data_IF_662467036157
#
_entry.id   IF_662467036157
#
_cell.length_a   1.000
_cell.length_b   1.000
_cell.length_c   1.000
_cell.angle_alpha   90.00
_cell.angle_beta   90.00
_cell.angle_gamma   90.00
#
_symmetry.space_group_name_H-M   'P 1'
#
loop_
_entity.id
_entity.type
_entity.pdbx_description
1 polymer ?
#
# COMPACT_ATOMS: atom_id res chain seq x y z
N UNK A 1 -12.60 -2.74 3.95
CA UNK A 1 -13.51 -2.10 2.70
C UNK A 1 -14.05 -3.72 2.54
N UNK A 2 -15.42 -3.88 2.16
CA UNK A 2 -16.17 -4.68 0.91
C UNK A 2 -15.69 -5.12 -0.40
N UNK A 3 -15.40 -5.92 -0.92
CA UNK A 3 -15.23 -6.43 -2.44
C UNK A 3 -15.74 -5.04 -3.05
N UNK A 4 -16.92 -3.97 -2.83
CA UNK A 4 -16.98 -2.99 -3.79
C UNK A 4 -16.51 -2.07 -3.16
N UNK A 5 -16.01 -1.77 -2.39
CA UNK A 5 -15.33 0.05 -1.53
C UNK A 5 -16.27 0.36 -0.82
N UNK A 6 -17.23 0.13 -0.41
CA UNK A 6 -18.45 0.91 -0.13
C UNK A 6 -18.99 0.60 1.50
N UNK A 7 -18.74 -0.81 1.87
CA UNK A 7 -19.12 -0.98 3.17
C UNK A 7 -17.63 -1.74 4.42
N UNK A 8 -17.47 -0.78 5.06
CA UNK A 8 -16.48 -1.17 6.06
C UNK A 8 -16.71 -2.42 6.93
N UNK A 9 -15.78 -3.73 6.06
CA UNK A 9 -16.28 -4.99 6.40
C UNK A 9 -15.38 -4.81 8.55
N UNK A 10 -14.29 -4.43 8.66
CA UNK A 10 -13.78 -4.64 9.87
C UNK A 10 -12.94 -2.57 9.83
N UNK A 11 -12.96 -2.03 11.16
CA UNK A 11 -12.37 -1.05 11.39
C UNK A 11 -11.03 -1.26 12.57
N UNK A 12 -10.00 -1.17 11.43
CA UNK A 12 -8.67 -1.44 12.94
C UNK A 12 -8.33 -0.64 13.40
N UNK A 13 -8.44 0.96 13.16
CA UNK A 13 -8.40 1.97 13.78
C UNK A 13 -9.39 2.09 15.17
N UNK A 14 -10.54 1.83 14.91
CA UNK A 14 -11.77 1.50 16.24
C UNK A 14 -11.49 0.48 16.87
N UNK A 15 -10.85 -0.20 16.38
CA UNK A 15 -10.65 -1.80 17.18
C UNK A 15 -8.94 -1.52 18.04
N UNK A 16 -8.57 -0.52 17.98
CA UNK A 16 -7.10 0.09 18.35
C UNK A 16 -7.09 0.72 19.28
N UNK A 17 -8.21 1.41 18.69
CA UNK A 17 -8.58 2.80 19.55
C UNK A 17 -7.73 4.26 19.25
N UNK A 18 -7.14 3.82 17.53
CA UNK A 18 -6.30 4.81 17.05
C UNK A 18 -7.44 6.02 16.61
N UNK A 19 -6.61 6.83 16.49
CA UNK A 19 -7.45 7.82 15.41
C UNK A 19 -6.82 7.96 14.00
N UNK A 20 -7.68 7.83 12.78
CA UNK A 20 -7.33 7.89 11.27
C UNK A 20 -6.26 8.49 11.14
N UNK A 21 -5.05 9.10 10.91
CA UNK A 21 -4.56 10.03 10.31
C UNK A 21 -5.33 11.05 9.24
N UNK A 22 -5.60 12.46 9.30
CA UNK A 22 -6.02 12.92 8.26
C UNK A 22 -5.59 13.10 7.63
N UNK A 23 -5.85 12.77 5.91
CA UNK A 23 -5.75 12.97 4.63
C UNK A 23 -4.94 14.48 4.12
N UNK A 24 -3.63 14.30 3.78
CA UNK A 24 -2.80 14.80 3.13
C UNK A 24 -3.32 15.92 1.84
N UNK A 25 -3.63 17.15 1.56
CA UNK A 25 -3.18 17.50 0.52
C UNK A 25 -1.92 17.65 0.22
N UNK A 26 -1.88 17.92 -1.05
CA UNK A 26 -0.44 17.85 -1.73
C UNK A 26 -0.07 19.22 -2.56
N UNK A 27 -1.55 19.85 -2.44
CA UNK A 27 -1.30 21.07 -3.22
C UNK A 27 -0.53 21.01 -4.50
N UNK A 28 -0.61 20.19 -5.46
CA UNK A 28 0.00 20.06 -6.86
C UNK A 28 -0.39 21.14 -7.41
N UNK A 29 -2.02 21.56 -7.56
CA UNK A 29 -2.12 21.73 -8.69
C UNK A 29 -1.98 23.53 -8.54
N UNK A 30 -1.41 23.92 -7.44
CA UNK A 30 -1.13 25.23 -7.09
C UNK A 30 -0.13 25.80 -8.70
N UNK A 31 -0.58 27.01 -8.76
CA UNK A 31 0.09 27.28 -10.13
C UNK A 31 1.31 28.27 -9.75
N UNK A 32 1.51 28.69 -8.23
CA UNK A 32 2.54 29.08 -7.84
C UNK A 32 3.40 28.76 -6.62
N UNK A 33 3.65 27.39 -6.64
CA UNK A 33 3.84 26.67 -5.26
C UNK A 33 5.20 27.53 -4.76
N UNK A 34 5.14 27.67 -3.34
CA UNK A 34 6.21 28.14 -2.76
C UNK A 34 7.81 27.26 -2.72
N UNK A 35 8.95 27.34 -3.11
CA UNK A 35 9.94 26.42 -3.22
C UNK A 35 10.28 26.07 -1.95
N UNK A 36 10.48 24.32 -2.08
CA UNK A 36 10.04 23.79 -0.95
C UNK A 36 8.64 23.11 -0.55
N UNK A 37 8.09 23.67 -0.59
CA UNK A 37 6.21 23.32 -0.20
C UNK A 37 6.15 21.98 0.02
N UNK A 38 6.39 21.06 -1.56
CA UNK A 38 6.02 19.65 -1.50
C UNK A 38 7.31 19.14 -1.27
N UNK A 39 8.81 19.39 -0.72
CA UNK A 39 9.95 18.69 0.24
C UNK A 39 9.18 18.81 1.23
N UNK A 40 8.88 20.22 2.31
CA UNK A 40 8.55 20.13 3.44
C UNK A 40 7.41 19.21 3.39
N UNK A 41 5.91 18.94 3.34
CA UNK A 41 4.76 18.05 3.07
C UNK A 41 5.68 16.79 3.57
N UNK A 42 6.34 16.26 2.45
CA UNK A 42 7.12 14.69 2.25
C UNK A 42 7.98 14.41 3.82
N UNK A 43 8.70 15.60 4.33
CA UNK A 43 9.65 15.63 5.29
C UNK A 43 8.70 15.30 6.87
N UNK A 44 7.72 16.61 6.25
CA UNK A 44 6.74 16.49 7.79
C UNK A 44 6.08 15.23 7.89
N UNK A 45 5.75 14.54 6.69
CA UNK A 45 5.05 13.07 6.54
C UNK A 45 5.87 12.11 7.17
N UNK A 46 7.48 12.13 6.66
CA UNK A 46 7.80 10.82 7.41
C UNK A 46 8.05 10.88 8.83
N UNK A 47 8.16 12.49 9.14
CA UNK A 47 8.06 12.74 10.41
C UNK A 47 7.28 11.89 11.31
N UNK A 48 6.02 12.14 11.12
CA UNK A 48 4.66 11.49 11.16
C UNK A 48 4.66 10.26 11.30
N UNK A 49 4.62 9.49 10.15
CA UNK A 49 5.09 8.18 10.05
C UNK A 49 6.06 7.61 11.43
N UNK A 50 7.02 8.06 11.46
CA UNK A 50 8.04 7.72 12.49
C UNK A 50 8.22 7.99 13.60
N UNK A 51 7.26 8.99 14.49
CA UNK A 51 6.65 9.54 15.65
C UNK A 51 5.04 8.41 15.85
N UNK A 52 4.55 8.00 14.55
CA UNK A 52 3.49 6.80 14.45
C UNK A 52 3.88 5.78 15.47
N UNK A 53 5.05 5.35 14.90
CA UNK A 53 5.52 3.47 14.98
C UNK A 53 6.70 3.85 15.95
N UNK A 54 6.91 4.69 16.68
CA UNK A 54 7.35 4.43 18.37
C UNK A 54 8.70 4.10 17.97
N UNK A 55 9.64 4.32 17.41
CA UNK A 55 10.78 3.31 17.51
C UNK A 55 11.27 2.00 16.58
N UNK A 56 9.89 1.29 16.04
CA UNK A 56 10.02 0.50 15.10
C UNK A 56 10.92 0.64 13.59
N UNK A 57 10.97 2.32 13.65
CA UNK A 57 11.69 2.79 12.44
C UNK A 57 12.73 2.48 12.31
N UNK A 58 13.40 1.67 11.20
CA UNK A 58 15.13 1.10 10.99
C UNK A 58 15.72 2.58 10.06
N UNK A 59 16.49 3.59 10.17
CA UNK A 59 16.93 4.03 9.39
C UNK A 59 18.19 3.44 8.65
N UNK A 60 18.22 3.95 7.39
CA UNK A 60 18.43 3.56 6.09
C UNK A 60 18.25 2.14 5.55
N UNK A 61 17.13 1.23 6.17
CA UNK A 61 16.20 0.21 5.81
C UNK A 61 15.02 0.22 5.62
N UNK A 62 14.02 0.93 6.25
CA UNK A 62 12.69 1.57 6.55
C UNK A 62 12.75 2.68 5.27
N UNK A 63 11.50 2.38 4.39
CA UNK A 63 11.19 3.73 4.01
C UNK A 63 9.83 3.50 3.49
N UNK A 64 9.37 4.73 2.53
CA UNK A 64 7.64 4.82 2.65
C UNK A 64 7.76 4.67 1.18
N UNK A 65 6.70 3.59 1.10
CA UNK A 65 6.39 3.76 -0.37
C UNK A 65 5.34 4.40 -0.69
N UNK A 66 5.04 5.05 -1.78
CA UNK A 66 3.49 6.01 -2.31
C UNK A 66 3.52 5.15 -3.01
N UNK A 67 1.96 4.74 -3.29
CA UNK A 67 1.43 4.43 -4.26
C UNK A 67 0.65 5.53 -4.80
N UNK A 68 0.48 5.60 -6.08
CA UNK A 68 -0.25 7.36 -6.44
C UNK A 68 -0.97 6.76 -7.69
N UNK A 69 -2.16 7.42 -7.48
CA UNK A 69 -3.60 7.11 -8.64
C UNK A 69 -2.69 8.13 -10.34
N UNK A 70 -2.91 7.74 -11.64
CA UNK A 70 -2.18 8.18 -12.41
C UNK A 70 -2.12 9.23 -12.66
N UNK A 71 -3.04 10.17 -12.47
CA UNK A 71 -3.59 11.68 -12.38
C UNK A 71 -2.54 12.44 -11.07
N UNK A 72 -2.92 11.78 -9.82
CA UNK A 72 -1.97 12.52 -9.05
C UNK A 72 -0.21 12.45 -9.65
N UNK A 73 0.22 11.21 -10.19
CA UNK A 73 1.53 11.06 -10.68
C UNK A 73 2.02 12.05 -11.50
N UNK A 74 0.97 12.05 -13.20
CA UNK A 74 1.12 13.38 -13.69
C UNK A 74 1.30 14.33 -13.05
N UNK A 75 0.49 15.06 -12.42
CA UNK A 75 0.88 16.49 -11.67
C UNK A 75 1.98 16.55 -10.72
N UNK A 76 2.28 14.95 -10.10
CA UNK A 76 3.45 15.49 -9.35
C UNK A 76 4.72 15.46 -10.24
N UNK A 77 4.71 14.51 -10.59
CA UNK A 77 5.94 14.47 -12.15
C UNK A 77 6.02 15.86 -12.47
N UNK A 78 5.44 16.31 -12.98
CA UNK A 78 4.98 17.70 -13.78
C UNK A 78 5.04 18.75 -12.45
N UNK A 79 5.99 18.67 -11.50
CA UNK A 79 5.79 19.88 -10.50
C UNK A 79 6.90 20.41 -10.76
N UNK A 80 7.09 21.42 -10.46
CA UNK A 80 8.36 22.84 -10.32
C UNK A 80 9.38 21.94 -9.87
N UNK A 81 8.99 21.75 -8.92
CA UNK A 81 10.27 21.15 -8.03
C UNK A 81 10.53 19.61 -8.13
N UNK A 82 10.06 18.83 -8.68
CA UNK A 82 10.24 17.48 -9.23
C UNK A 82 10.73 16.96 -10.99
N UNK A 83 10.10 17.87 -11.51
CA UNK A 83 10.24 17.89 -13.10
C UNK A 83 11.83 18.06 -13.84
N UNK A 84 12.76 19.04 -12.65
CA UNK A 84 14.09 18.73 -13.39
C UNK A 84 14.92 17.23 -12.85
N UNK A 85 14.39 17.25 -11.50
CA UNK A 85 15.10 16.07 -11.70
C UNK A 85 14.65 14.73 -12.08
N UNK A 86 13.28 14.61 -12.06
CA UNK A 86 12.26 13.43 -13.22
C UNK A 86 13.43 13.54 -14.35
N UNK A 87 13.05 14.49 -15.30
CA UNK A 87 13.41 14.76 -16.73
C UNK A 87 14.86 13.82 -16.47
N UNK A 88 16.05 14.50 -15.48
CA UNK A 88 16.81 13.32 -15.59
C UNK A 88 17.35 12.09 -15.40
N UNK A 89 16.42 11.93 -14.51
CA UNK A 89 16.12 10.02 -14.11
C UNK A 89 15.40 9.96 -15.00
N UNK A 90 14.91 10.08 -16.18
CA UNK A 90 14.03 9.22 -16.85
C UNK A 90 15.42 9.19 -18.16
N UNK A 91 15.89 9.72 -18.11
CA UNK A 91 16.90 9.78 -19.27
C UNK A 91 17.93 9.30 -18.94
N UNK A 92 18.18 8.87 -17.45
CA UNK A 92 19.43 7.88 -17.12
C UNK A 92 19.23 6.52 -16.90
N UNK A 93 17.19 6.39 -17.06
CA UNK A 93 17.33 5.01 -16.36
C UNK A 93 16.82 4.21 -17.62
N UNK A 94 16.43 5.09 -18.57
CA UNK A 94 15.93 5.03 -20.33
C UNK A 94 16.35 5.44 -21.43
N UNK A 95 17.69 5.68 -21.27
CA UNK A 95 18.14 6.34 -22.22
C UNK A 95 18.05 6.39 -23.93
N UNK A 96 17.06 5.26 -23.96
CA UNK A 96 16.77 5.14 -25.86
C UNK A 96 15.26 5.50 -25.64
N UNK A 97 14.65 5.66 -25.14
CA UNK A 97 12.76 5.79 -24.78
C UNK A 97 12.41 7.36 -23.63
N UNK A 98 13.44 7.36 -23.28
CA UNK A 98 13.21 8.73 -21.97
C UNK A 98 11.75 9.84 -22.50
N UNK A 99 11.50 9.95 -24.03
CA UNK A 99 10.83 10.97 -24.43
C UNK A 99 8.99 9.77 -24.33
N UNK A 100 9.63 8.53 -24.84
CA UNK A 100 8.10 7.87 -24.92
C UNK A 100 7.49 7.70 -23.55
N UNK A 101 8.59 7.41 -22.72
CA UNK A 101 8.28 6.97 -21.40
C UNK A 101 7.97 7.45 -20.34
N UNK A 102 7.85 9.24 -20.19
CA UNK A 102 7.24 10.51 -19.11
C UNK A 102 6.10 10.22 -19.12
N UNK A 103 6.01 9.36 -17.11
CA UNK A 103 4.21 9.69 -17.29
C UNK A 103 3.85 8.00 -17.56
N UNK A 104 4.53 6.60 -17.82
CA UNK A 104 4.15 5.86 -18.15
C UNK A 104 3.85 5.03 -16.50
N UNK A 105 2.63 4.50 -16.93
CA UNK A 105 2.32 3.40 -15.54
C UNK A 105 3.24 2.49 -14.97
N UNK A 106 3.71 2.43 -13.82
CA UNK A 106 4.88 1.17 -13.44
C UNK A 106 6.08 2.11 -13.38
N UNK A 107 6.52 3.32 -13.39
CA UNK A 107 7.46 3.80 -12.72
C UNK A 107 8.19 4.07 -11.50
N UNK A 108 9.03 3.86 -10.66
CA UNK A 108 9.22 4.24 -9.51
C UNK A 108 10.24 5.30 -9.66
N UNK A 109 10.24 6.43 -8.73
CA UNK A 109 11.25 7.52 -8.56
C UNK A 109 11.22 7.91 -7.06
N UNK A 110 12.25 7.84 -6.82
CA UNK A 110 13.06 8.44 -5.13
C UNK A 110 12.87 9.61 -5.55
N UNK A 111 11.86 10.16 -4.45
CA UNK A 111 11.80 11.95 -4.15
C UNK A 111 12.03 12.04 -2.13
N UNK A 112 12.27 13.06 -1.92
CA UNK A 112 12.16 13.73 -0.94
C UNK A 112 12.36 12.38 0.28
N UNK A 113 13.24 11.42 0.41
CA UNK A 113 13.14 10.37 1.14
C UNK A 113 11.69 9.32 0.66
N UNK A 114 11.26 9.14 0.17
CA UNK A 114 9.98 8.61 -0.05
C UNK A 114 9.83 8.37 -1.41
N UNK A 115 9.89 6.72 -1.82
CA UNK A 115 9.91 6.13 -2.89
C UNK A 115 8.40 6.00 -3.40
N UNK A 116 8.00 6.91 -4.79
CA UNK A 116 6.90 7.16 -5.66
C UNK A 116 6.89 6.07 -6.41
N UNK A 117 5.92 5.69 -6.21
CA UNK A 117 5.18 3.92 -7.76
C UNK A 117 3.94 5.10 -7.92
N UNK A 118 3.97 4.60 -9.65
CA UNK A 118 2.65 5.02 -10.60
C UNK A 118 2.13 3.50 -10.13
N UNK A 119 0.90 3.19 -9.44
CA UNK A 119 0.16 2.27 -9.09
C UNK A 119 -1.24 1.87 -10.22
N UNK A 120 -0.79 0.93 -11.62
CA UNK A 120 -1.09 0.77 -12.68
C UNK A 120 -2.90 0.00 -12.67
N UNK A 121 -2.89 -0.33 -11.11
CA UNK A 121 -4.46 -1.44 -10.96
C UNK A 121 -4.41 -2.32 -11.60
N UNK A 122 -6.11 -2.86 -11.71
CA UNK A 122 -6.18 -3.78 -12.60
C UNK A 122 -7.29 -3.55 -13.28
N UNK A 123 -7.26 -4.06 -14.54
CA UNK A 123 -8.08 -3.62 -15.94
C UNK A 123 -9.96 -3.45 -15.75
N UNK A 124 -9.62 -4.18 -14.14
CA UNK A 124 -11.65 -4.19 -14.49
C UNK A 124 -11.46 -2.77 -12.81
N UNK A 125 -10.55 -1.84 -12.76
CA UNK A 125 -10.70 -1.29 -11.57
C UNK A 125 -11.04 -1.20 -10.43
N UNK A 126 -11.28 -2.62 -10.16
CA UNK A 126 -11.59 -3.33 -8.50
C UNK A 126 -10.25 -3.18 -7.71
N UNK A 127 -9.55 -3.12 -8.07
CA UNK A 127 -7.96 -2.95 -7.68
C UNK A 127 -7.46 -1.64 -8.04
N UNK A 128 -7.64 -0.48 -7.74
CA UNK A 128 -6.79 0.69 -8.20
C UNK A 128 -6.49 1.95 -6.54
N UNK A 129 -5.79 2.55 -6.75
CA UNK A 129 -5.60 3.88 -5.83
C UNK A 129 -6.94 4.53 -7.11
N UNK A 130 -7.54 5.40 -6.30
CA UNK A 130 -8.15 7.10 -6.61
C UNK A 130 -7.10 7.21 -7.54
N UNK A 131 -7.53 8.14 -8.75
CA UNK A 131 -6.72 8.48 -9.72
C UNK A 131 -5.81 9.75 -9.24
N UNK A 132 -6.74 10.84 -8.43
CA UNK A 132 -6.45 11.87 -7.64
C UNK A 132 -5.51 11.64 -6.03
N UNK A 133 -5.39 10.48 -5.66
CA UNK A 133 -5.15 9.69 -4.36
C UNK A 133 -3.96 9.28 -4.57
N UNK A 134 -3.07 9.09 -3.37
CA UNK A 134 -2.14 8.55 -3.09
C UNK A 134 -1.98 8.03 -1.76
N UNK A 135 -1.21 6.89 -1.54
CA UNK A 135 -1.53 5.45 -0.31
C UNK A 135 0.22 5.60 0.32
N UNK A 136 0.37 5.93 1.64
CA UNK A 136 1.70 5.57 2.39
C UNK A 136 1.53 4.53 3.19
N UNK A 137 2.66 3.81 2.56
CA UNK A 137 2.61 2.52 3.25
C UNK A 137 4.29 2.03 4.14
N UNK A 138 4.61 2.29 5.50
CA UNK A 138 6.07 1.94 5.38
C UNK A 138 5.78 0.67 5.17
N UNK A 139 7.29 0.92 4.81
CA UNK A 139 8.16 -0.63 4.21
C UNK A 139 8.91 -0.77 5.44
N UNK A 140 9.67 -2.13 5.12
CA UNK A 140 10.78 -3.05 5.67
C UNK A 140 10.43 -2.42 7.47
N UNK A 141 9.56 -2.30 8.07
CA UNK A 141 8.99 -1.72 9.20
C UNK A 141 9.05 -3.36 10.20
N UNK A 142 9.55 -4.11 10.88
CA UNK A 142 9.65 -5.32 11.41
C UNK A 142 8.61 -4.85 12.32
N UNK A 143 7.41 -6.03 11.99
CA UNK A 143 6.12 -6.40 13.43
C UNK A 143 4.99 -5.60 12.62
N UNK A 144 5.04 -4.92 11.66
CA UNK A 144 4.01 -4.09 11.29
C UNK A 144 3.09 -4.46 10.69
N UNK A 145 3.02 -5.26 9.34
CA UNK A 145 2.08 -6.15 8.65
C UNK A 145 2.21 -7.43 9.51
N UNK A 146 1.28 -7.92 10.03
CA UNK A 146 1.17 -9.35 10.56
C UNK A 146 0.16 -10.20 10.19
N UNK A 147 0.40 -11.41 9.71
CA UNK A 147 -0.66 -12.51 9.67
C UNK A 147 -0.72 -13.52 11.16
N UNK A 148 -1.79 -13.39 11.46
CA UNK A 148 -2.53 -14.55 12.22
C UNK A 148 -3.44 -15.68 11.85
N UNK A 149 -3.27 -16.72 12.00
CA UNK A 149 -3.72 -17.92 10.99
C UNK A 149 -4.50 -18.43 12.28
N UNK A 150 -6.04 -18.75 12.49
CA UNK A 150 -6.90 -19.30 13.01
C UNK A 150 -7.06 -20.76 12.91
N UNK A 151 -7.08 -21.50 13.68
CA UNK A 151 -7.22 -22.94 13.54
C UNK A 151 -8.63 -23.92 12.63
N UNK A 152 -8.53 -24.36 11.53
CA UNK A 152 -9.43 -24.98 11.33
C UNK A 152 -10.56 -25.36 11.58
N UNK A 153 -12.07 -25.11 12.29
CA UNK A 153 -13.37 -25.89 12.72
C UNK A 153 -13.25 -27.42 12.45
N UNK A 154 -12.66 -28.02 11.74
CA UNK A 154 -12.56 -29.45 11.86
C UNK A 154 -11.85 -30.11 12.79
N UNK A 155 -12.95 -31.33 13.43
CA UNK A 155 -12.59 -31.92 14.74
C UNK A 155 -10.81 -32.43 14.24
N UNK A 156 -10.60 -32.62 13.51
CA UNK A 156 -9.00 -32.58 13.76
C UNK A 156 -7.69 -31.87 13.93
N UNK A 157 -8.27 -30.45 13.37
CA UNK A 157 -7.43 -29.39 13.91
C UNK A 157 -8.38 -28.58 14.80
N UNK A 158 -9.25 -28.77 15.53
CA UNK A 158 -10.17 -27.61 16.81
C UNK A 158 -9.00 -28.11 17.83
N UNK A 159 -8.29 -27.20 18.41
CA UNK A 159 -7.17 -27.13 19.52
C UNK A 159 -5.80 -27.42 18.98
N UNK A 160 -6.06 -26.96 17.91
CA UNK A 160 -4.18 -27.28 16.84
C UNK A 160 -3.91 -25.49 16.75
N UNK A 161 -2.41 -25.63 16.68
CA UNK A 161 -2.27 -24.18 16.07
C UNK A 161 -2.47 -23.90 14.70
N UNK A 162 -2.78 -22.91 14.42
CA UNK A 162 -3.46 -21.82 13.36
C UNK A 162 -2.48 -22.45 11.94
N UNK A 163 -2.88 -23.08 10.82
CA UNK A 163 -1.85 -23.46 9.59
C UNK A 163 -2.40 -22.70 8.66
N UNK A 164 -1.29 -22.52 7.85
CA UNK A 164 -1.39 -21.82 6.50
C UNK A 164 -2.11 -22.86 5.30
N UNK A 165 -2.59 -23.65 5.19
CA UNK A 165 -3.61 -24.10 4.54
C UNK A 165 -3.63 -25.57 5.78
N UNK A 166 -4.89 -25.98 5.23
CA UNK A 166 -5.65 -27.28 5.69
C UNK A 166 -6.42 -27.79 4.76
N UNK A 167 -5.92 -29.39 4.24
CA UNK A 167 -6.26 -30.29 3.01
C UNK A 167 -6.88 -31.06 3.63
N UNK A 168 -7.89 -31.48 3.20
CA UNK A 168 -9.57 -32.34 3.73
C UNK A 168 -9.40 -33.57 2.10
N UNK A 169 -9.16 -34.63 2.44
CA UNK A 169 -9.84 -35.31 1.13
C UNK A 169 -11.15 -36.16 1.79
N UNK A 170 -12.57 -35.60 1.37
CA UNK A 170 -13.68 -35.76 1.43
C UNK A 170 -14.10 -37.14 0.46
N UNK A 171 -13.89 -38.29 0.54
CA UNK A 171 -14.09 -39.85 -0.01
C UNK A 171 -15.04 -39.84 0.01
N UNK A 172 -15.71 -40.88 -1.35
CA UNK A 172 -17.02 -41.32 -1.65
C UNK A 172 -16.92 -42.39 -0.87
N UNK A 173 -18.03 -42.46 0.33
CA UNK A 173 -18.40 -43.76 1.09
C UNK A 173 -18.92 -44.76 0.64
N UNK A 174 -19.91 -44.58 -0.19
CA UNK A 174 -20.78 -45.55 -1.13
C UNK A 174 -20.38 -45.86 -1.72
N UNK A 175 -19.43 -45.68 -3.04
CA UNK A 175 -18.87 -46.82 -4.17
C UNK A 175 -17.40 -46.24 -4.16
N UNK A 176 -16.96 -45.65 -3.29
CA UNK A 176 -15.76 -45.36 -3.62
C UNK A 176 -14.84 -44.62 -5.17
N UNK A 177 -15.55 -44.41 -5.71
CA UNK A 177 -15.75 -43.81 -7.20
C UNK A 177 -14.98 -42.66 -7.37
N UNK A 178 -14.89 -41.38 -6.35
CA UNK A 178 -14.64 -40.15 -6.44
C UNK A 178 -13.90 -39.81 -5.17
N UNK A 179 -12.83 -38.99 -5.15
CA UNK A 179 -12.74 -37.90 -3.91
C UNK A 179 -12.43 -36.43 -4.19
N UNK A 180 -13.13 -35.56 -3.25
CA UNK A 180 -13.31 -34.18 -3.78
C UNK A 180 -12.24 -33.65 -2.60
N UNK A 181 -11.05 -33.26 -3.13
CA UNK A 181 -10.34 -32.18 -2.19
C UNK A 181 -10.52 -30.85 -1.87
N UNK A 182 -10.36 -30.50 -0.67
CA UNK A 182 -11.28 -29.39 -0.28
C UNK A 182 -9.59 -28.80 0.90
N UNK A 183 -10.01 -27.30 0.42
CA UNK A 183 -8.29 -26.32 0.96
C UNK A 183 -8.97 -25.60 1.61
N UNK A 184 -8.70 -25.35 2.77
CA UNK A 184 -9.23 -24.19 3.85
C UNK A 184 -8.00 -23.46 4.21
N UNK A 185 -8.37 -22.33 4.77
CA UNK A 185 -7.02 -21.07 5.14
C UNK A 185 -8.38 -19.94 5.84
N UNK A 186 -7.52 -20.00 7.07
CA UNK A 186 -7.87 -19.22 8.15
C UNK A 186 -7.21 -17.39 8.15
N UNK A 187 -6.81 -17.13 7.43
CA UNK A 187 -6.05 -16.01 7.86
C UNK A 187 -6.55 -14.68 7.92
N UNK A 188 -6.05 -14.26 9.07
CA UNK A 188 -6.55 -12.45 10.00
C UNK A 188 -4.75 -11.77 9.25
N UNK A 189 -5.06 -10.62 8.18
CA UNK A 189 -3.99 -9.76 8.04
C UNK A 189 -4.62 -8.50 8.68
N UNK A 190 -3.25 -7.84 9.21
CA UNK A 190 -3.39 -7.09 10.35
C UNK A 190 -2.09 -5.88 10.79
N UNK A 191 -2.53 -5.00 10.33
CA UNK A 191 -1.38 -3.96 10.40
C UNK A 191 -1.22 -3.77 12.10
N UNK A 192 -0.74 -3.42 12.88
CA UNK A 192 0.10 -3.17 14.56
C UNK A 192 0.04 -1.62 14.41
N UNK A 193 0.28 -1.12 13.67
CA UNK A 193 -0.01 0.58 14.21
C UNK A 193 -0.49 1.25 12.73
N UNK A 194 -1.31 0.73 12.56
CA UNK A 194 -2.64 1.43 11.96
C UNK A 194 -2.29 3.00 11.19
N UNK A 195 -1.90 3.71 12.55
CA UNK A 195 -1.53 5.15 12.55
C UNK A 195 -0.25 5.38 11.41
N UNK A 196 0.41 5.04 11.17
CA UNK A 196 1.26 4.59 10.46
C UNK A 196 0.64 4.89 9.18
N UNK A 197 -0.30 4.60 8.83
CA UNK A 197 -0.77 4.25 7.29
C UNK A 197 -1.63 5.92 7.16
N UNK A 198 -0.88 6.11 6.33
CA UNK A 198 -1.43 7.79 5.63
C UNK A 198 -1.70 7.77 3.95
N UNK A 199 -2.80 8.78 3.86
CA UNK A 199 -3.30 9.02 2.83
C UNK A 199 -3.19 10.71 2.28
N UNK A 200 -2.92 11.03 1.07
CA UNK A 200 -3.05 11.91 0.81
C UNK A 200 -3.86 12.34 -0.92
N UNK A 201 -4.00 13.51 -1.38
CA UNK A 201 -4.68 13.94 -2.37
C UNK A 201 -3.72 14.84 -3.24
N UNK A 202 -4.41 15.23 -3.85
CA UNK A 202 -3.71 16.33 -5.08
C UNK A 202 -4.02 17.60 -4.36
N UNK A 203 -5.63 17.78 -4.41
CA UNK A 203 -6.24 18.74 -3.50
C UNK A 203 -7.06 18.70 -2.79
#
# INVERSE_FOLDING_TARGET
LDSDGSRVIYDWFAELGVAQPAEIDFDLDNASPAKGALRQKCIALTQAVRKALDGLWIDGYSYLLALTGDAFWGAFTSHVEVDPTYGVFVKSVDQMNALQNWGLPGQSFPFAGIRWDNYAGSTDNKVAVGTDKVIFIPVNVPGLYRLALAPSEFFPYINTPGKDFYSLLVRDLERGSWVKPEIYSYPLHYCTAPEALNRGRMT
#
